data_IF_836571181012
#
_entry.id   IF_836571181012
#
_cell.length_a   1.000
_cell.length_b   1.000
_cell.length_c   1.000
_cell.angle_alpha   90.00
_cell.angle_beta   90.00
_cell.angle_gamma   90.00
#
_symmetry.space_group_name_H-M   'P 1'
#
loop_
_entity.id
_entity.type
_entity.pdbx_description
1 polymer ?
#
# COMPACT_ATOMS: atom_id res chain seq x y z
N UNK A 1 10.25 50.71 -19.59
CA UNK A 1 9.20 50.21 -20.78
C UNK A 1 10.31 48.74 -20.84
N UNK A 2 10.37 48.09 -20.09
CA UNK A 2 10.73 46.34 -19.85
C UNK A 2 10.41 45.31 -20.64
N UNK A 3 11.88 45.61 -22.06
CA UNK A 3 11.47 44.56 -22.77
C UNK A 3 11.84 43.49 -22.09
N UNK A 4 10.93 42.36 -22.08
CA UNK A 4 11.24 40.73 -21.41
C UNK A 4 11.84 40.22 -22.26
N UNK A 5 13.06 39.78 -22.43
CA UNK A 5 13.57 38.90 -23.57
C UNK A 5 12.63 37.83 -24.11
N UNK A 6 12.46 37.84 -25.14
CA UNK A 6 11.45 36.52 -25.70
C UNK A 6 11.65 35.74 -25.58
N UNK A 7 13.43 35.23 -25.76
CA UNK A 7 13.96 34.17 -25.76
C UNK A 7 13.76 33.59 -23.96
N UNK A 8 13.65 34.60 -23.05
CA UNK A 8 13.33 33.96 -21.30
C UNK A 8 11.94 34.04 -21.80
N UNK A 9 11.25 34.00 -22.16
CA UNK A 9 9.60 33.42 -21.96
C UNK A 9 9.65 32.27 -22.55
N UNK A 10 9.97 32.52 -23.54
CA UNK A 10 10.02 30.78 -24.51
C UNK A 10 10.56 29.74 -23.65
N UNK A 11 12.42 30.10 -23.22
CA UNK A 11 12.97 29.16 -22.08
C UNK A 11 11.77 28.90 -21.08
N UNK A 12 10.72 29.68 -20.22
CA UNK A 12 9.97 29.44 -18.90
C UNK A 12 8.99 28.74 -19.50
N UNK A 13 8.21 28.90 -21.11
CA UNK A 13 6.63 28.52 -21.14
C UNK A 13 7.85 26.89 -21.47
N UNK A 14 8.89 26.95 -22.50
CA UNK A 14 9.29 25.34 -22.46
C UNK A 14 8.85 24.58 -21.17
N UNK A 15 9.93 25.40 -20.35
CA UNK A 15 10.41 24.06 -18.99
C UNK A 15 8.78 24.11 -18.53
N UNK A 16 7.69 24.52 -18.39
CA UNK A 16 6.65 24.76 -18.09
C UNK A 16 5.73 24.04 -18.38
N UNK A 17 5.53 23.78 -20.03
CA UNK A 17 5.00 22.48 -20.83
C UNK A 17 5.96 21.27 -20.64
N UNK A 18 7.27 20.98 -20.28
CA UNK A 18 8.25 19.88 -19.86
C UNK A 18 7.64 19.05 -18.77
N UNK A 19 7.47 20.05 -17.89
CA UNK A 19 7.25 19.57 -15.97
C UNK A 19 5.95 18.85 -16.52
N UNK A 20 4.85 19.26 -17.33
CA UNK A 20 3.39 17.86 -17.54
C UNK A 20 3.53 17.41 -18.60
N UNK A 21 4.75 16.69 -18.86
CA UNK A 21 5.14 15.64 -20.02
C UNK A 21 6.30 14.83 -19.03
N UNK A 22 6.50 15.36 -18.46
CA UNK A 22 7.31 14.10 -17.26
C UNK A 22 6.59 14.08 -16.30
N UNK A 23 5.37 12.96 -16.24
CA UNK A 23 4.93 12.27 -14.83
C UNK A 23 5.90 11.75 -13.94
N UNK A 24 6.01 12.38 -13.01
CA UNK A 24 7.15 11.62 -11.65
C UNK A 24 7.06 10.12 -11.54
N UNK A 25 7.91 9.70 -11.66
CA UNK A 25 7.67 7.83 -11.57
C UNK A 25 7.49 7.61 -10.11
N UNK A 26 6.64 6.88 -9.96
CA UNK A 26 5.60 6.60 -8.38
C UNK A 26 6.51 5.36 -8.35
N UNK A 27 6.89 4.59 -8.88
CA UNK A 27 7.48 3.24 -8.34
C UNK A 27 8.89 3.18 -9.23
N UNK A 28 9.68 2.29 -8.43
CA UNK A 28 10.61 1.87 -9.37
C UNK A 28 11.71 0.91 -8.67
N UNK A 29 11.55 -0.04 -9.32
CA UNK A 29 12.37 -1.75 -8.86
C UNK A 29 13.38 -2.08 -10.06
N UNK A 30 14.48 -2.04 -9.60
CA UNK A 30 15.68 -1.95 -10.34
C UNK A 30 15.80 -3.61 -10.18
N UNK A 31 16.23 -4.19 -11.37
CA UNK A 31 16.16 -5.88 -11.92
C UNK A 31 15.23 -6.59 -12.42
N UNK A 32 14.96 -7.48 -12.85
CA UNK A 32 14.23 -8.21 -13.24
C UNK A 32 13.17 -8.92 -12.28
N UNK A 33 11.81 -9.50 -12.35
CA UNK A 33 11.36 -10.32 -11.25
C UNK A 33 11.75 -10.98 -11.27
N UNK A 34 11.87 -11.73 -9.73
CA UNK A 34 12.38 -13.51 -9.73
C UNK A 34 11.39 -14.07 -10.67
N UNK A 35 11.91 -15.31 -11.24
CA UNK A 35 10.84 -15.97 -11.95
C UNK A 35 10.09 -16.77 -10.34
N UNK A 36 10.54 -17.13 -9.21
CA UNK A 36 9.60 -17.72 -8.61
C UNK A 36 8.98 -16.95 -8.10
N UNK A 37 8.40 -15.30 -8.48
CA UNK A 37 7.25 -14.84 -8.13
C UNK A 37 5.85 -15.19 -8.65
N UNK A 38 5.81 -15.88 -9.76
CA UNK A 38 4.70 -17.18 -10.11
C UNK A 38 4.18 -18.17 -9.77
N UNK A 39 5.37 -18.84 -8.74
CA UNK A 39 4.95 -20.03 -7.82
C UNK A 39 4.62 -19.65 -6.24
N UNK A 40 5.10 -18.27 -5.73
CA UNK A 40 5.53 -17.98 -4.21
C UNK A 40 4.71 -16.76 -4.16
N UNK A 41 4.27 -16.19 -5.27
CA UNK A 41 3.52 -14.79 -4.56
C UNK A 41 2.34 -14.96 -5.64
N UNK A 42 2.44 -14.85 -7.05
CA UNK A 42 1.24 -15.03 -8.15
C UNK A 42 -0.25 -15.68 -7.34
N UNK A 43 -1.40 -14.66 -6.95
CA UNK A 43 -2.52 -15.89 -6.74
C UNK A 43 -2.36 -16.05 -5.15
N UNK A 44 -1.37 -15.60 -4.62
CA UNK A 44 -1.29 -16.00 -3.32
C UNK A 44 -2.13 -14.93 -2.11
N UNK A 45 -3.15 -16.09 -1.62
CA UNK A 45 -3.72 -15.17 -0.76
C UNK A 45 -3.75 -15.84 0.85
N UNK A 46 -3.21 -14.75 1.70
CA UNK A 46 -3.04 -14.80 2.91
C UNK A 46 -3.90 -14.34 3.99
N UNK A 47 -4.40 -15.09 5.16
CA UNK A 47 -5.09 -14.52 6.74
C UNK A 47 -4.36 -14.51 7.62
N UNK A 48 -3.90 -13.75 8.21
CA UNK A 48 -2.82 -13.27 9.34
C UNK A 48 -3.63 -12.28 10.35
N UNK A 49 -3.15 -13.11 11.59
CA UNK A 49 -3.03 -12.50 12.59
C UNK A 49 -1.84 -11.58 13.95
N UNK A 50 -1.96 -10.42 13.67
CA UNK A 50 -1.18 -9.45 14.98
C UNK A 50 -1.56 -10.10 16.44
N UNK A 51 -0.21 -10.17 17.13
CA UNK A 51 -0.79 -10.13 18.22
C UNK A 51 -1.16 -8.50 18.80
N UNK A 52 -1.89 -7.44 19.21
CA UNK A 52 -2.38 -6.05 19.90
C UNK A 52 -2.70 -6.46 21.09
N UNK A 53 -3.21 -5.14 21.65
CA UNK A 53 -3.64 -4.76 22.99
C UNK A 53 -4.73 -3.98 22.96
N UNK A 54 -5.58 -3.81 23.83
CA UNK A 54 -6.88 -3.19 23.11
C UNK A 54 -6.51 -1.88 24.31
N UNK A 55 -7.94 -1.41 24.26
CA UNK A 55 -7.14 0.31 24.93
C UNK A 55 -7.42 0.37 26.72
N UNK A 56 -7.38 -1.46 27.45
CA UNK A 56 -7.31 -1.41 28.55
C UNK A 56 -6.17 -2.17 29.44
N UNK A 57 -5.40 -2.34 27.76
CA UNK A 57 -4.26 -3.17 27.99
C UNK A 57 -4.03 -4.79 27.81
N UNK A 58 -5.89 -5.65 27.29
CA UNK A 58 -5.79 -7.30 27.50
C UNK A 58 -5.27 -7.16 25.89
N UNK A 59 -4.90 -8.38 26.11
CA UNK A 59 -4.43 -8.82 24.85
C UNK A 59 -5.22 -9.40 23.54
N UNK A 60 -5.78 -8.95 22.70
CA UNK A 60 -6.31 -8.74 21.48
C UNK A 60 -5.56 -9.39 20.27
N UNK A 61 -6.18 -9.54 19.07
CA UNK A 61 -6.16 -10.10 17.60
C UNK A 61 -6.33 -9.74 17.21
N UNK A 62 -5.53 -8.63 15.78
CA UNK A 62 -5.85 -7.76 14.53
C UNK A 62 -5.99 -9.17 13.29
N UNK A 63 -6.85 -9.53 12.72
CA UNK A 63 -7.18 -9.68 11.74
C UNK A 63 -7.34 -9.34 10.33
N UNK A 64 -6.11 -9.77 9.77
CA UNK A 64 -6.06 -9.07 8.55
C UNK A 64 -5.95 -10.02 7.06
N UNK A 65 -6.38 -10.10 5.68
CA UNK A 65 -6.31 -10.56 5.30
C UNK A 65 -5.69 -9.88 3.60
N UNK A 66 -5.11 -10.75 2.93
CA UNK A 66 -4.40 -10.12 1.59
C UNK A 66 -4.12 -11.02 0.39
N UNK A 67 -4.43 -10.47 -0.64
CA UNK A 67 -4.52 -11.14 -2.39
C UNK A 67 -3.34 -10.69 -3.14
N UNK A 68 -2.56 -11.21 -3.50
CA UNK A 68 -1.11 -10.97 -4.17
C UNK A 68 -1.71 -10.89 -5.87
N UNK A 69 -2.90 -10.41 -6.02
CA UNK A 69 -3.54 -10.36 -7.58
C UNK A 69 -2.78 -10.73 -8.65
N UNK A 70 -1.65 -9.42 -8.73
CA UNK A 70 -0.37 -9.84 -10.25
C UNK A 70 0.55 -8.90 -9.78
N UNK A 71 1.59 -9.06 -10.20
CA UNK A 71 3.26 -8.31 -10.19
C UNK A 71 3.04 -7.09 -9.98
N UNK A 72 1.97 -6.31 -10.06
CA UNK A 72 1.54 -4.96 -9.37
C UNK A 72 0.73 -4.60 -8.78
N UNK A 73 -0.19 -6.00 -7.80
CA UNK A 73 -1.24 -5.49 -7.57
C UNK A 73 -1.25 -6.35 -6.67
N UNK A 74 -1.97 -5.60 -5.16
CA UNK A 74 -2.20 -6.18 -4.05
C UNK A 74 -3.73 -5.94 -3.86
N UNK A 75 -4.59 -6.95 -3.58
CA UNK A 75 -5.79 -6.53 -2.61
C UNK A 75 -6.14 -7.10 -1.09
N UNK A 76 -6.79 -6.19 -0.67
CA UNK A 76 -6.64 -5.97 0.94
C UNK A 76 -8.13 -6.18 1.80
N UNK A 77 -8.02 -6.40 2.66
CA UNK A 77 -8.88 -6.30 3.69
C UNK A 77 -8.43 -5.94 5.42
N UNK A 78 -9.26 -5.88 6.40
CA UNK A 78 -9.03 -5.49 7.66
C UNK A 78 -9.74 -5.85 8.31
N UNK A 79 -9.82 -6.80 9.12
CA UNK A 79 -11.00 -7.40 10.27
C UNK A 79 -10.68 -6.75 11.51
N UNK A 80 -9.88 -6.61 11.97
CA UNK A 80 -9.65 -6.03 13.32
C UNK A 80 -8.37 -4.92 13.54
N UNK A 81 -8.42 -4.53 14.52
CA UNK A 81 -7.90 -3.28 15.06
C UNK A 81 -8.56 -1.74 14.61
N UNK A 82 -8.01 -0.59 14.89
CA UNK A 82 -8.62 0.81 14.26
C UNK A 82 -8.89 1.04 12.67
N UNK A 83 -8.31 -0.23 12.20
CA UNK A 83 -8.85 0.07 10.69
C UNK A 83 -9.79 -1.24 10.24
N UNK A 84 -10.64 -1.85 10.75
CA UNK A 84 -11.50 -2.83 10.91
C UNK A 84 -12.56 -2.46 10.31
N UNK A 85 -12.82 -2.96 8.92
CA UNK A 85 -14.28 -2.46 7.85
C UNK A 85 -13.20 -2.32 6.80
N UNK A 86 -12.28 -1.41 6.68
CA UNK A 86 -11.55 -1.14 5.41
C UNK A 86 -10.92 -1.92 4.56
N UNK A 87 -11.74 -1.96 2.97
CA UNK A 87 -11.24 -2.80 2.10
C UNK A 87 -10.52 -2.07 0.75
N UNK A 88 -8.93 -2.56 0.44
CA UNK A 88 -8.59 -1.61 -0.61
C UNK A 88 -8.23 -2.59 -1.56
N UNK A 89 -7.09 -1.85 -2.59
CA UNK A 89 -6.16 -3.20 -3.85
C UNK A 89 -5.26 -1.58 -3.57
N UNK A 90 -4.00 -1.84 -4.36
CA UNK A 90 -2.99 -0.72 -4.33
C UNK A 90 -2.04 -1.44 -5.73
N UNK A 91 -1.24 -0.50 -6.10
CA UNK A 91 0.23 -0.84 -7.18
C UNK A 91 0.87 -1.32 -5.96
N UNK A 92 1.69 -1.89 -6.30
CA UNK A 92 3.02 -2.97 -5.11
C UNK A 92 3.85 -3.40 -5.97
N UNK A 93 5.14 -3.55 -5.60
CA UNK A 93 6.31 -3.35 -6.24
C UNK A 93 6.66 -4.71 -4.72
N UNK A 94 6.98 -5.61 -5.60
CA UNK A 94 8.08 -7.08 -4.96
C UNK A 94 9.09 -7.43 -5.35
N UNK A 95 9.54 -7.62 -4.22
CA UNK A 95 11.70 -8.03 -4.22
C UNK A 95 11.86 -9.49 -3.72
N UNK A 96 12.44 -10.45 -4.10
CA UNK A 96 12.37 -11.77 -3.87
C UNK A 96 13.74 -11.18 -3.25
N UNK A 97 13.44 -11.71 -1.64
CA UNK A 97 14.69 -11.49 -0.78
C UNK A 97 16.15 -12.57 -0.58
N UNK A 98 14.92 -13.68 -0.66
CA UNK A 98 15.20 -14.95 -0.73
C UNK A 98 14.25 -16.23 -1.15
N UNK A 99 15.05 -16.32 -2.64
CA UNK A 99 14.55 -17.30 -3.94
C UNK A 99 13.56 -18.71 -2.82
N UNK A 100 12.34 -18.74 -2.86
CA UNK A 100 11.40 -19.77 -2.64
C UNK A 100 11.19 -20.10 -1.10
N UNK A 101 11.84 -18.66 -0.23
CA UNK A 101 11.78 -18.65 1.21
C UNK A 101 10.93 -17.14 1.10
N UNK A 102 11.62 -16.02 1.20
CA UNK A 102 11.51 -14.65 1.49
C UNK A 102 11.28 -13.81 0.64
N UNK A 103 9.72 -12.79 0.30
CA UNK A 103 9.39 -11.99 -0.58
C UNK A 103 9.14 -10.14 0.08
N UNK A 104 9.43 -9.54 0.01
CA UNK A 104 9.14 -8.14 0.25
C UNK A 104 8.25 -7.44 -0.63
N UNK A 105 7.48 -7.34 0.32
CA UNK A 105 6.08 -6.44 -0.99
C UNK A 105 5.90 -4.97 -0.33
N UNK A 106 5.05 -4.02 -0.68
CA UNK A 106 5.99 -1.89 -0.64
C UNK A 106 4.86 -1.66 -1.76
N UNK A 107 4.27 -0.61 -0.95
CA UNK A 107 3.32 0.06 -1.64
C UNK A 107 3.06 1.44 -1.09
N UNK A 108 2.47 2.60 -1.52
CA UNK A 108 2.21 3.63 -1.07
C UNK A 108 0.95 3.71 -0.82
N UNK A 109 -0.22 4.01 -0.03
CA UNK A 109 -1.57 4.20 0.04
C UNK A 109 -2.19 5.97 -0.50
N UNK A 110 -3.25 5.89 -1.14
CA UNK A 110 -4.22 7.13 -1.14
C UNK A 110 -4.43 7.91 0.26
N UNK A 111 -4.41 7.72 1.39
CA UNK A 111 -4.11 7.87 2.24
C UNK A 111 -2.70 8.30 2.79
N UNK A 112 -1.95 8.33 2.04
CA UNK A 112 -0.45 8.65 2.46
C UNK A 112 0.24 7.47 3.15
N UNK A 113 -0.29 6.55 3.67
CA UNK A 113 0.42 5.72 4.29
C UNK A 113 1.41 4.86 3.56
N UNK A 114 2.05 4.66 3.79
CA UNK A 114 3.84 3.61 3.37
C UNK A 114 3.60 2.05 4.28
N UNK A 115 4.07 1.39 3.13
CA UNK A 115 3.51 -0.32 3.68
C UNK A 115 5.12 -0.67 3.05
N UNK A 116 5.81 -1.50 4.23
CA UNK A 116 6.91 -2.77 3.24
C UNK A 116 5.75 -3.53 4.44
N UNK A 117 5.90 -5.38 3.54
CA UNK A 117 5.46 -6.36 4.58
C UNK A 117 7.04 -7.21 3.68
N UNK A 118 7.08 -8.24 4.69
CA UNK A 118 7.86 -9.40 4.37
C UNK A 118 7.07 -10.59 4.95
N UNK A 119 7.02 -11.14 3.98
CA UNK A 119 6.20 -12.19 3.89
C UNK A 119 7.47 -13.80 3.73
N UNK A 120 7.36 -14.26 5.02
CA UNK A 120 8.18 -15.44 5.10
C UNK A 120 7.65 -16.49 5.10
N UNK A 121 7.88 -17.58 3.73
CA UNK A 121 6.89 -18.29 3.45
C UNK A 121 7.31 -19.85 4.56
N UNK A 122 8.58 -19.85 4.76
CA UNK A 122 9.07 -21.01 5.61
C UNK A 122 8.35 -20.86 7.11
N UNK A 123 8.71 -19.53 7.66
CA UNK A 123 8.73 -19.20 8.87
C UNK A 123 6.73 -18.53 8.89
N UNK A 124 6.25 -18.79 8.10
CA UNK A 124 4.47 -18.27 7.71
C UNK A 124 4.25 -17.55 9.19
N UNK A 125 5.38 -16.07 8.64
CA UNK A 125 4.98 -15.27 9.12
C UNK A 125 4.95 -13.90 8.06
N UNK A 126 4.39 -12.71 8.72
CA UNK A 126 3.92 -11.40 7.78
C UNK A 126 5.17 -10.28 8.58
N UNK A 127 6.04 -9.94 8.80
CA UNK A 127 6.54 -8.78 9.31
C UNK A 127 6.65 -7.47 8.50
N UNK A 128 6.50 -6.56 9.08
CA UNK A 128 6.00 -5.14 8.54
C UNK A 128 6.20 -3.89 8.96
N UNK A 129 6.47 -2.89 8.56
CA UNK A 129 6.23 -1.91 8.96
C UNK A 129 5.23 -1.10 7.86
N UNK A 130 4.52 -0.12 9.26
CA UNK A 130 3.29 0.43 8.43
C UNK A 130 3.65 1.92 9.00
N UNK A 131 4.22 2.65 7.92
CA UNK A 131 3.96 4.11 8.14
C UNK A 131 2.91 5.16 7.86
N UNK A 132 1.99 5.18 9.06
CA UNK A 132 0.57 5.62 9.03
C UNK A 132 1.08 7.49 8.60
N UNK A 133 -0.07 7.72 7.82
CA UNK A 133 0.51 9.50 7.88
C UNK A 133 -0.90 10.05 9.40
N UNK A 134 0.17 10.78 9.81
CA UNK A 134 -1.44 11.46 10.63
C UNK A 134 -2.34 11.57 10.32
N UNK A 135 -3.20 12.19 9.44
CA UNK A 135 -4.58 11.64 8.79
C UNK A 135 -5.34 10.53 8.87
N UNK A 136 -4.52 9.16 8.66
CA UNK A 136 -5.04 8.03 8.42
C UNK A 136 -4.91 7.57 9.89
N UNK A 137 -4.28 7.66 10.48
CA UNK A 137 -4.05 7.48 12.04
C UNK A 137 -4.91 7.79 13.22
N UNK A 138 -4.79 9.09 13.02
CA UNK A 138 -5.73 10.02 14.15
C UNK A 138 -7.38 9.73 13.44
N UNK A 139 -7.76 9.83 12.31
CA UNK A 139 -8.86 9.59 11.83
C UNK A 139 -9.21 7.80 11.05
N UNK A 140 -8.68 7.37 12.17
CA UNK A 140 -8.77 5.42 11.62
C UNK A 140 -10.36 5.17 10.60
N UNK A 141 -11.34 5.90 11.56
CA UNK A 141 -12.96 5.75 11.25
C UNK A 141 -13.17 5.88 10.08
N UNK A 142 -12.64 6.92 9.29
CA UNK A 142 -12.57 8.16 8.10
C UNK A 142 -11.88 7.02 7.15
N UNK A 143 -10.82 6.23 7.65
CA UNK A 143 -10.34 5.00 6.25
C UNK A 143 -11.18 3.90 6.09
N UNK A 144 -12.53 3.58 7.22
CA UNK A 144 -13.02 2.56 6.97
C UNK A 144 -14.05 2.50 5.15
N UNK A 145 -14.79 1.42 5.20
CA UNK A 145 -14.86 1.50 3.38
C UNK A 145 -14.39 0.50 2.58
N UNK A 146 -14.81 0.76 1.10
CA UNK A 146 -14.24 0.11 0.11
C UNK A 146 -13.56 1.45 -1.16
N UNK A 147 -12.29 0.94 -1.28
CA UNK A 147 -11.67 1.74 -2.08
C UNK A 147 -12.36 1.69 -3.79
N UNK A 148 -13.12 0.52 -4.02
CA UNK A 148 -14.17 0.75 -5.18
C UNK A 148 -15.30 1.73 -5.10
N UNK A 149 -15.64 2.27 -3.92
CA UNK A 149 -16.62 3.54 -3.80
C UNK A 149 -15.98 4.60 -3.93
N UNK A 150 -16.25 5.44 -4.87
CA UNK A 150 -15.63 6.92 -5.26
C UNK A 150 -15.97 7.53 -4.35
N UNK A 151 -16.69 8.04 -3.16
CA UNK A 151 -16.80 8.73 -1.96
C UNK A 151 -15.83 8.54 -0.81
N UNK A 152 -15.62 7.23 -0.79
CA UNK A 152 -14.73 6.02 0.35
C UNK A 152 -13.18 6.85 -0.23
N UNK A 153 -12.82 6.61 -1.72
CA UNK A 153 -11.55 6.81 -2.08
C UNK A 153 -11.35 8.55 -2.09
N UNK A 154 -12.22 9.27 -2.54
CA UNK A 154 -11.73 10.42 -2.15
C UNK A 154 -11.57 11.15 -0.84
N UNK A 155 -12.98 10.62 0.02
CA UNK A 155 -12.33 10.75 1.49
C UNK A 155 -11.23 10.38 1.45
N UNK A 156 -10.64 9.27 1.45
CA UNK A 156 -9.36 8.56 1.50
C UNK A 156 -7.83 9.42 1.63
N UNK A 157 -7.84 10.22 0.36
CA UNK A 157 -7.05 11.18 -0.62
C UNK A 157 -6.87 12.36 0.37
N UNK A 158 -7.99 12.83 1.06
CA UNK A 158 -7.95 13.86 2.50
C UNK A 158 -7.33 13.61 3.27
N UNK A 159 -7.06 12.31 3.49
CA UNK A 159 -6.45 11.95 4.89
C UNK A 159 -4.76 12.00 4.75
N UNK A 160 -4.29 11.85 3.57
CA UNK A 160 -2.86 12.34 3.25
C UNK A 160 -2.57 14.23 3.32
N UNK A 161 -3.62 14.36 3.15
CA UNK A 161 -3.45 16.07 3.32
C UNK A 161 -3.34 16.64 4.73
N UNK A 162 -3.15 15.82 5.91
CA UNK A 162 -3.14 15.86 6.99
C UNK A 162 -1.69 15.83 7.53
N UNK A 163 -1.37 16.70 8.36
CA UNK A 163 0.08 16.56 8.52
C UNK A 163 1.02 16.67 7.39
N UNK A 164 3.12 16.46 7.71
CA UNK A 164 3.87 16.44 7.08
C UNK A 164 4.01 14.75 7.19
N UNK A 165 5.40 14.68 6.49
CA UNK A 165 5.60 13.13 5.84
C UNK A 165 6.67 12.65 7.39
N UNK A 166 7.12 13.86 8.00
CA UNK A 166 7.87 13.02 9.49
C UNK A 166 6.81 13.55 10.35
N UNK A 167 5.29 13.57 10.24
CA UNK A 167 4.10 13.36 11.37
C UNK A 167 3.82 11.69 11.60
N UNK A 168 4.43 10.61 10.81
CA UNK A 168 3.85 9.79 10.44
C UNK A 168 4.14 8.62 12.06
N UNK A 169 3.36 7.93 12.12
CA UNK A 169 3.31 7.38 12.94
C UNK A 169 3.73 5.77 12.69
N UNK A 170 4.86 4.62 13.04
CA UNK A 170 5.86 4.21 12.20
C UNK A 170 5.04 2.86 13.24
N UNK A 171 4.30 2.12 12.26
CA UNK A 171 3.87 0.73 13.22
C UNK A 171 5.19 -0.31 12.43
N UNK A 172 5.74 -1.15 13.80
CA UNK A 172 6.24 -2.36 13.38
C UNK A 172 5.83 -3.46 14.16
N UNK A 173 5.53 -4.52 13.12
CA UNK A 173 4.54 -5.37 14.16
C UNK A 173 5.03 -7.04 13.04
N UNK A 174 4.45 -8.17 14.18
CA UNK A 174 4.79 -9.28 13.05
C UNK A 174 3.63 -10.18 13.65
N UNK A 175 3.10 -11.05 12.20
CA UNK A 175 2.05 -11.51 12.10
C UNK A 175 1.97 -13.07 12.09
N UNK A 176 1.12 -13.78 12.63
CA UNK A 176 1.22 -15.40 12.04
C UNK A 176 0.37 -15.42 11.40
N UNK A 177 0.70 -16.30 10.57
CA UNK A 177 0.13 -16.19 8.92
C UNK A 177 -0.78 -17.98 9.45
N UNK A 178 -2.33 -17.69 9.23
CA UNK A 178 -3.24 -18.55 9.79
C UNK A 178 -3.64 -19.59 8.10
N UNK A 179 -3.83 -18.96 7.41
CA UNK A 179 -4.05 -19.44 6.03
C UNK A 179 -2.95 -19.04 4.89
N UNK A 180 -2.78 -20.00 4.06
CA UNK A 180 -2.56 -19.73 2.82
C UNK A 180 -2.74 -20.68 1.45
N UNK A 181 -3.26 -19.85 0.95
CA UNK A 181 -3.52 -20.66 -0.29
C UNK A 181 -3.69 -20.31 -1.52
N UNK A 182 -4.22 -20.51 -3.01
CA UNK A 182 -3.98 -19.30 -4.10
C UNK A 182 -5.47 -19.51 -4.49
N UNK A 183 -5.82 -18.34 -5.01
CA UNK A 183 -7.19 -17.71 -5.33
C UNK A 183 -7.81 -16.39 -4.56
N UNK A 184 -8.32 -15.85 -5.30
CA UNK A 184 -9.34 -14.53 -3.98
C UNK A 184 -9.78 -14.80 -3.14
N UNK A 185 -10.30 -15.75 -2.51
CA UNK A 185 -10.85 -16.20 -1.29
C UNK A 185 -12.04 -15.58 -1.10
N UNK A 186 -12.56 -14.80 -0.25
CA UNK A 186 -13.37 -13.91 0.17
C UNK A 186 -13.21 -12.48 -0.32
N UNK A 187 -12.19 -11.80 -0.99
CA UNK A 187 -11.87 -10.40 -1.23
C UNK A 187 -12.44 -10.17 -2.87
N UNK A 188 -13.12 -9.10 -3.08
CA UNK A 188 -13.39 -8.74 -3.95
C UNK A 188 -12.67 -8.40 -5.23
N UNK A 189 -12.91 -8.68 -6.25
CA UNK A 189 -11.84 -8.54 -7.70
C UNK A 189 -11.41 -7.10 -7.80
N UNK A 190 -10.79 -7.23 -8.78
CA UNK A 190 -10.55 -5.59 -9.07
C UNK A 190 -9.83 -5.41 -10.63
N UNK A 191 -10.32 -3.65 -11.15
CA UNK A 191 -9.24 -3.80 -12.63
C UNK A 191 -8.29 -3.71 -12.38
N UNK A 192 -7.39 -4.25 -12.96
CA UNK A 192 -6.11 -4.08 -13.18
C UNK A 192 -5.23 -3.07 -13.42
N UNK A 193 -6.29 -2.14 -14.02
CA UNK A 193 -6.21 -0.79 -14.90
C UNK A 193 -6.41 0.71 -13.58
N UNK A 194 -7.49 -0.28 -12.72
CA UNK A 194 -7.73 0.70 -11.74
C UNK A 194 -7.33 1.75 -11.11
N UNK A 195 -7.07 3.23 -10.54
CA UNK A 195 -6.37 3.84 -10.05
C UNK A 195 -6.23 3.99 -8.25
N UNK A 196 -5.09 3.56 -8.12
CA UNK A 196 -4.86 3.75 -6.98
C UNK A 196 -4.26 4.64 -5.95
N UNK A 197 -3.82 5.72 -6.41
CA UNK A 197 -4.02 7.09 -6.01
C UNK A 197 -5.05 8.10 -6.28
#
# INVERSE_FOLDING_TARGET
MAFMNLKLVFLFLFVTLLKDVIAYPIYQTNGDLDPTFETDIRDTHLIYDYDATDSEGNPEKWRYEIWFFSEDRVVYAIHGGPMAGRKNYQTASYQCVRTGEVWQINWLEETGTIVSLVYDIKGKTISGILGFSQGHWENAESAHGDKRNPEDFARWRTLAKIGIQTDRFMLTEKANILEQFKGQGELDTIDPTGPTF
#
